data_IF_955666529239
#
_entry.id   IF_955666529239
#
_cell.length_a   1.000
_cell.length_b   1.000
_cell.length_c   1.000
_cell.angle_alpha   90.00
_cell.angle_beta   90.00
_cell.angle_gamma   90.00
#
_symmetry.space_group_name_H-M   'P 1'
#
loop_
_entity.id
_entity.type
_entity.pdbx_description
1 polymer ?
#
# COMPACT_ATOMS: atom_id res chain seq x y z
N UNK A 1 -7.79 24.52 -2.41
CA UNK A 1 -7.98 22.83 -2.14
C UNK A 1 -9.10 22.65 -2.72
N UNK A 2 -8.92 21.79 -3.83
CA UNK A 2 -9.95 21.41 -4.95
C UNK A 2 -10.95 20.72 -4.39
N UNK A 3 -12.11 20.71 -4.19
CA UNK A 3 -13.35 19.97 -3.25
C UNK A 3 -13.78 19.41 -4.19
N UNK A 4 -14.26 19.27 -5.59
CA UNK A 4 -14.80 18.10 -6.18
C UNK A 4 -13.72 18.56 -7.80
N UNK A 5 -14.13 17.05 -8.55
CA UNK A 5 -13.70 17.13 -9.66
C UNK A 5 -11.93 15.79 -9.78
N UNK A 6 -10.85 16.27 -10.84
CA UNK A 6 -9.65 15.49 -10.54
C UNK A 6 -8.52 16.47 -11.04
N UNK A 7 -7.45 15.88 -10.19
CA UNK A 7 -6.11 16.71 -10.63
C UNK A 7 -4.82 15.82 -9.99
N UNK A 8 -3.86 15.92 -10.86
CA UNK A 8 -2.46 15.39 -10.68
C UNK A 8 -1.73 16.07 -9.58
N UNK A 9 -1.20 15.85 -8.66
CA UNK A 9 -0.79 16.47 -7.53
C UNK A 9 0.56 16.18 -7.36
N UNK A 10 1.59 17.15 -7.74
CA UNK A 10 2.64 16.98 -7.44
C UNK A 10 3.43 17.60 -6.16
N UNK A 11 3.91 17.04 -5.81
CA UNK A 11 4.45 16.53 -4.46
C UNK A 11 6.06 17.09 -4.51
N UNK A 12 6.64 18.07 -4.85
CA UNK A 12 8.14 18.57 -4.50
C UNK A 12 8.33 19.03 -3.30
N UNK A 13 7.80 18.75 -2.46
CA UNK A 13 7.93 18.70 -0.29
C UNK A 13 7.19 18.43 0.06
N UNK A 14 7.24 17.20 1.01
CA UNK A 14 6.23 16.04 1.83
C UNK A 14 6.67 15.90 2.81
N UNK A 15 5.71 15.93 3.47
CA UNK A 15 6.01 14.94 4.71
C UNK A 15 4.80 13.74 4.94
N UNK A 16 5.01 12.68 5.63
CA UNK A 16 3.95 11.48 6.07
C UNK A 16 2.14 12.15 6.60
N UNK A 17 2.60 13.21 7.57
CA UNK A 17 1.88 14.44 7.77
C UNK A 17 0.68 14.69 6.18
N UNK A 18 1.82 15.24 5.20
CA UNK A 18 0.88 15.79 4.21
C UNK A 18 0.55 14.80 3.51
N UNK A 19 0.74 13.74 3.57
CA UNK A 19 0.37 12.40 2.88
C UNK A 19 -1.07 11.94 3.40
N UNK A 20 -1.42 11.81 4.84
CA UNK A 20 -2.23 11.88 5.48
C UNK A 20 -3.10 12.98 5.58
N UNK A 21 -2.62 14.28 5.47
CA UNK A 21 -3.94 14.98 4.93
C UNK A 21 -4.64 15.48 4.00
N UNK A 22 -3.60 15.04 2.54
CA UNK A 22 -4.58 14.90 1.17
C UNK A 22 -5.11 13.30 1.25
N UNK A 23 -4.55 12.49 1.65
CA UNK A 23 -5.68 11.51 1.67
C UNK A 23 -6.97 11.44 2.36
N UNK A 24 -7.07 12.13 3.19
CA UNK A 24 -8.48 12.54 4.36
C UNK A 24 -9.31 13.32 3.44
N UNK A 25 -8.20 14.41 2.87
CA UNK A 25 -9.44 15.02 1.87
C UNK A 25 -9.86 14.66 0.54
N UNK A 26 -9.15 13.52 0.04
CA UNK A 26 -10.07 12.60 -1.07
C UNK A 26 -10.62 11.96 -0.34
N UNK A 27 -10.48 10.93 0.96
CA UNK A 27 -11.62 9.98 1.33
C UNK A 27 -13.05 11.13 1.63
N UNK A 28 -12.65 12.44 1.90
CA UNK A 28 -14.33 12.98 2.58
C UNK A 28 -14.49 13.71 1.25
N UNK A 29 -14.21 14.02 0.03
CA UNK A 29 -14.73 15.16 -0.89
C UNK A 29 -14.72 14.30 -2.09
N UNK A 30 -15.38 14.58 -3.02
CA UNK A 30 -15.71 14.12 -4.15
C UNK A 30 -14.60 14.76 -5.01
N UNK A 31 -13.35 13.99 -5.20
CA UNK A 31 -12.34 14.59 -5.79
C UNK A 31 -11.33 12.68 -5.59
N UNK A 32 -10.55 13.08 -6.67
CA UNK A 32 -9.97 12.22 -7.80
C UNK A 32 -8.64 12.74 -7.71
N UNK A 33 -7.57 12.60 -7.00
CA UNK A 33 -6.17 13.06 -6.75
C UNK A 33 -5.33 11.96 -6.81
N UNK A 34 -4.49 12.20 -7.94
CA UNK A 34 -2.93 11.17 -8.43
C UNK A 34 -1.47 12.05 -7.67
N UNK A 35 -1.28 11.62 -6.74
CA UNK A 35 -0.19 12.10 -6.51
C UNK A 35 1.23 11.57 -6.83
N UNK A 36 2.10 12.55 -7.29
CA UNK A 36 3.24 12.55 -8.32
C UNK A 36 4.39 13.00 -7.36
N UNK A 37 5.14 12.33 -6.71
CA UNK A 37 6.60 12.12 -5.52
C UNK A 37 7.93 12.32 -6.47
N UNK A 38 8.92 12.82 -6.43
CA UNK A 38 10.15 12.29 -6.84
C UNK A 38 11.04 11.71 -5.67
N UNK A 39 11.89 11.09 -5.74
CA UNK A 39 12.34 10.43 -4.78
C UNK A 39 13.92 9.48 -5.47
N UNK A 40 14.67 10.49 -5.23
CA UNK A 40 16.44 10.53 -6.33
C UNK A 40 16.31 10.29 -7.54
N UNK A 41 16.36 8.59 -7.94
CA UNK A 41 16.27 8.81 -9.26
C UNK A 41 15.32 8.08 -9.70
N UNK A 42 13.53 8.29 -8.85
CA UNK A 42 12.44 7.49 -9.14
C UNK A 42 11.11 8.84 -8.93
N UNK A 43 10.57 8.39 -9.83
CA UNK A 43 9.52 9.08 -9.65
C UNK A 43 8.52 8.12 -9.80
N UNK A 44 7.32 8.53 -8.38
CA UNK A 44 6.68 7.42 -7.71
C UNK A 44 4.94 8.25 -8.27
N UNK A 45 4.03 8.01 -8.92
CA UNK A 45 2.85 8.00 -9.74
C UNK A 45 2.01 7.20 -9.25
N UNK A 46 0.70 7.74 -7.97
CA UNK A 46 -0.32 7.00 -7.25
C UNK A 46 0.11 6.96 -5.85
N UNK A 47 -0.76 6.33 -5.15
CA UNK A 47 -2.16 5.28 -5.46
C UNK A 47 -3.53 6.81 -5.88
N UNK A 48 -4.22 6.30 -6.71
CA UNK A 48 -5.54 7.18 -6.86
C UNK A 48 -6.03 7.28 -5.44
N UNK A 49 -6.28 8.95 -5.23
CA UNK A 49 -7.32 9.16 -3.70
C UNK A 49 -8.11 9.69 -4.21
N UNK A 50 -9.23 8.55 -4.14
CA UNK A 50 -10.71 9.40 -4.09
C UNK A 50 -11.53 8.63 -3.27
N UNK A 51 -12.99 8.44 -2.90
CA UNK A 51 -13.76 8.16 -2.26
C UNK A 51 -13.87 6.83 -2.34
N UNK A 52 -14.15 6.01 -1.50
CA UNK A 52 -13.96 3.98 -1.36
C UNK A 52 -12.30 3.94 -1.90
N UNK A 53 -11.52 4.88 -1.74
CA UNK A 53 -10.11 3.77 -2.18
C UNK A 53 -10.03 2.83 -1.49
N UNK A 54 -9.28 1.77 -2.04
CA UNK A 54 -8.78 0.95 -1.23
C UNK A 54 -7.43 0.70 -0.22
N UNK A 55 -6.83 2.16 -0.42
CA UNK A 55 -5.66 2.20 0.27
C UNK A 55 -5.50 3.82 0.03
N UNK A 56 -4.46 4.82 0.90
CA UNK A 56 -4.56 6.08 0.86
C UNK A 56 -3.16 5.87 0.93
N UNK A 57 -2.52 7.16 0.50
CA UNK A 57 -0.69 7.76 0.58
C UNK A 57 0.02 6.99 1.59
N UNK A 58 -0.70 7.13 2.46
CA UNK A 58 0.20 7.27 4.11
C UNK A 58 0.46 5.51 3.91
N UNK A 59 0.07 5.04 3.74
CA UNK A 59 0.03 3.52 3.83
C UNK A 59 1.06 3.22 2.52
N UNK A 60 0.38 3.71 1.12
CA UNK A 60 1.55 3.63 0.03
C UNK A 60 3.25 4.18 0.54
N UNK A 61 3.32 4.92 0.96
CA UNK A 61 5.35 5.08 1.58
C UNK A 61 5.29 4.78 2.95
N UNK A 62 4.71 4.64 3.81
CA UNK A 62 4.83 3.71 4.81
C UNK A 62 5.28 2.53 4.61
N UNK A 63 4.50 1.92 3.34
CA UNK A 63 5.24 0.38 2.84
C UNK A 63 6.49 0.49 2.00
N UNK A 64 7.05 1.72 1.10
CA UNK A 64 7.73 1.83 0.30
C UNK A 64 9.17 2.22 1.11
N UNK A 65 8.73 3.14 2.30
CA UNK A 65 9.97 3.76 3.12
C UNK A 65 10.37 2.00 4.11
N UNK A 66 9.39 1.66 4.61
CA UNK A 66 9.87 0.38 5.46
C UNK A 66 10.94 -0.36 4.37
N UNK A 67 10.32 -0.50 3.47
CA UNK A 67 10.92 -1.78 2.13
C UNK A 67 12.78 -0.84 2.14
N UNK A 68 12.74 0.40 2.31
CA UNK A 68 13.83 0.68 2.13
C UNK A 68 15.32 0.50 3.24
N UNK A 69 14.52 0.06 4.50
CA UNK A 69 14.80 -0.71 5.96
C UNK A 69 15.84 0.08 6.85
N UNK A 70 16.08 0.09 7.73
CA UNK A 70 16.38 0.38 9.28
C UNK A 70 17.53 1.98 9.43
N UNK A 71 17.76 2.11 7.98
CA UNK A 71 18.22 3.65 8.29
C UNK A 71 17.98 5.06 8.23
N UNK A 72 16.62 4.79 7.18
CA UNK A 72 15.64 6.23 7.40
C UNK A 72 14.52 5.83 8.26
N UNK A 73 14.40 7.21 9.16
CA UNK A 73 13.65 7.33 10.11
C UNK A 73 12.42 7.43 9.85
N UNK A 74 11.72 6.05 8.72
CA UNK A 74 10.75 5.90 8.16
C UNK A 74 9.29 6.30 8.53
N UNK A 75 9.21 6.24 10.19
CA UNK A 75 7.96 6.48 10.76
C UNK A 75 7.83 8.13 11.36
N UNK A 76 8.82 8.67 11.51
CA UNK A 76 9.01 10.35 11.87
C UNK A 76 8.06 10.99 10.97
N UNK A 77 7.51 11.41 11.71
CA UNK A 77 6.37 12.31 11.02
C UNK A 77 6.73 13.82 10.45
N UNK A 78 7.61 13.89 11.22
CA UNK A 78 9.05 14.80 10.48
C UNK A 78 9.64 14.69 9.49
N UNK A 79 9.89 13.69 9.27
CA UNK A 79 10.81 13.18 7.46
C UNK A 79 10.05 13.92 6.73
N UNK A 80 11.34 15.18 6.35
CA UNK A 80 10.41 15.53 4.76
C UNK A 80 11.55 14.79 3.64
N UNK A 81 10.90 14.77 2.29
CA UNK A 81 10.87 14.42 1.45
C UNK A 81 10.40 15.15 0.48
N UNK A 82 11.78 15.12 -0.39
CA UNK A 82 11.84 16.50 -1.67
C UNK A 82 12.37 15.64 -3.09
N UNK A 83 11.92 16.37 -4.28
CA UNK A 83 12.38 15.44 -4.94
C UNK A 83 10.98 15.56 -6.25
N UNK A 84 11.57 16.32 -7.88
CA UNK A 84 10.71 16.73 -8.78
C UNK A 84 10.96 15.54 -9.79
N UNK A 85 9.80 15.15 -10.45
CA UNK A 85 10.09 14.13 -11.82
C UNK A 85 11.39 14.83 -12.45
N UNK A 86 11.87 13.77 -13.31
CA UNK A 86 13.20 14.40 -14.45
C UNK A 86 12.00 14.87 -15.58
N UNK A 87 12.01 16.44 -16.17
CA UNK A 87 11.82 17.04 -17.28
C UNK A 87 11.42 15.70 -18.21
N UNK A 88 12.94 15.14 -18.93
CA UNK A 88 12.68 14.41 -19.73
C UNK A 88 11.71 12.98 -19.81
N UNK A 89 11.12 12.94 -18.51
CA UNK A 89 10.01 12.02 -18.18
C UNK A 89 8.41 12.20 -17.81
N UNK A 90 8.62 13.74 -17.86
CA UNK A 90 7.30 14.96 -17.58
C UNK A 90 5.96 13.91 -18.51
N UNK A 91 5.91 13.78 -19.51
CA UNK A 91 4.84 13.51 -20.71
C UNK A 91 4.81 11.35 -20.42
N UNK A 92 5.58 11.01 -20.09
CA UNK A 92 5.31 9.39 -19.25
C UNK A 92 4.53 9.44 -18.12
N UNK A 93 4.75 10.43 -17.13
CA UNK A 93 4.62 10.35 -16.02
C UNK A 93 3.08 10.89 -16.02
N UNK A 94 2.68 12.13 -17.17
CA UNK A 94 1.36 12.58 -17.32
C UNK A 94 0.64 11.45 -17.73
N UNK A 95 0.96 10.72 -18.57
CA UNK A 95 0.48 9.29 -19.12
C UNK A 95 0.32 8.56 -18.26
N UNK A 96 0.94 7.67 -17.29
CA UNK A 96 0.54 7.29 -16.17
C UNK A 96 -0.32 7.69 -14.80
N UNK A 97 -0.13 8.75 -15.18
CA UNK A 97 -1.18 9.41 -13.97
C UNK A 97 -2.40 9.39 -14.52
N UNK A 98 -2.47 9.91 -15.88
CA UNK A 98 -4.05 9.45 -16.51
C UNK A 98 -4.86 8.42 -16.69
N UNK A 99 -3.54 7.37 -16.85
CA UNK A 99 -4.39 5.85 -16.79
C UNK A 99 -4.71 5.35 -14.99
N UNK A 100 -4.12 6.05 -14.38
CA UNK A 100 -3.88 5.65 -13.04
C UNK A 100 -5.75 6.00 -12.55
N UNK A 101 -5.71 7.36 -13.08
CA UNK A 101 -7.11 7.86 -13.08
C UNK A 101 -8.53 7.25 -13.49
N UNK A 102 -7.96 6.65 -14.63
CA UNK A 102 -9.65 5.60 -14.99
C UNK A 102 -9.20 4.06 -14.81
N UNK A 103 -8.73 3.74 -13.61
CA UNK A 103 -8.20 2.57 -13.79
C UNK A 103 -8.44 2.39 -11.99
N UNK A 104 -9.31 1.95 -11.62
CA UNK A 104 -10.06 1.45 -10.67
C UNK A 104 -9.33 0.94 -8.91
N UNK A 105 -7.90 0.51 -9.20
CA UNK A 105 -6.93 -0.49 -9.14
C UNK A 105 -6.13 0.50 -7.65
N UNK A 106 -5.73 -0.40 -7.11
CA UNK A 106 -4.88 0.03 -5.96
C UNK A 106 -3.58 -0.24 -6.10
N UNK A 107 -3.02 0.41 -7.67
CA UNK A 107 -2.28 0.23 -8.07
C UNK A 107 -1.14 1.82 -7.98
N UNK A 108 0.40 1.63 -7.85
CA UNK A 108 1.63 2.72 -8.47
C UNK A 108 2.59 2.59 -9.13
N UNK A 109 2.77 3.50 -9.86
CA UNK A 109 3.62 3.46 -10.65
C UNK A 109 4.66 4.17 -10.43
N UNK A 110 6.05 3.35 -10.79
CA UNK A 110 7.72 3.67 -10.59
C UNK A 110 8.12 3.99 -11.84
N UNK A 111 8.66 5.28 -12.17
CA UNK A 111 9.40 5.62 -13.26
C UNK A 111 11.15 5.92 -12.40
N UNK A 112 11.86 5.07 -13.32
CA UNK A 112 13.14 4.87 -12.67
C UNK A 112 14.16 6.13 -13.90
N UNK A 113 14.12 6.92 -13.53
CA UNK A 113 14.56 8.39 -14.48
C UNK A 113 16.31 8.16 -14.96
N UNK A 114 16.66 7.29 -14.15
CA UNK A 114 17.91 6.68 -14.90
C UNK A 114 18.01 6.02 -15.96
N UNK A 115 17.27 5.27 -15.84
CA UNK A 115 17.27 3.25 -16.66
C UNK A 115 15.95 3.83 -17.73
N UNK A 116 15.36 4.97 -17.73
CA UNK A 116 14.05 5.57 -18.58
C UNK A 116 12.84 4.02 -18.64
N UNK A 117 13.14 3.21 -17.74
CA UNK A 117 12.02 2.15 -17.24
C UNK A 117 11.04 2.47 -16.58
N UNK A 118 9.96 1.87 -16.48
CA UNK A 118 8.82 1.83 -15.28
C UNK A 118 8.43 0.53 -14.92
N UNK A 119 7.61 0.81 -13.55
CA UNK A 119 7.06 -0.72 -12.93
C UNK A 119 6.03 -0.12 -12.35
N UNK A 120 4.98 -1.35 -12.21
CA UNK A 120 3.80 -1.44 -11.55
C UNK A 120 3.82 -2.21 -10.36
N UNK A 121 3.19 -1.54 -9.03
CA UNK A 121 3.29 -2.63 -7.96
C UNK A 121 1.89 -2.67 -7.66
N UNK A 122 1.21 -3.24 -6.76
CA UNK A 122 0.25 -3.64 -5.84
C UNK A 122 0.64 -2.75 -4.44
N UNK A 123 -0.29 -2.59 -4.15
CA UNK A 123 -0.17 -2.24 -2.51
C UNK A 123 -1.65 -2.70 -1.60
N UNK A 124 -0.84 -3.44 -0.53
CA UNK A 124 -2.07 -3.32 0.76
C UNK A 124 -1.89 -2.43 1.60
N UNK A 125 -3.05 -1.63 1.88
CA UNK A 125 -3.42 -0.68 3.31
C UNK A 125 -2.35 -1.62 3.92
N UNK A 126 -2.31 -0.73 4.90
CA UNK A 126 -1.80 -1.11 6.17
C UNK A 126 -3.66 -1.55 7.55
N UNK A 127 -3.07 -2.73 7.83
CA UNK A 127 -4.17 -2.86 8.89
C UNK A 127 -4.36 -2.16 10.36
N UNK A 128 -5.36 -1.29 10.38
CA UNK A 128 -5.69 -0.62 11.14
C UNK A 128 -5.24 1.15 11.02
N UNK A 129 -5.04 1.84 9.71
CA UNK A 129 -4.02 2.92 9.15
C UNK A 129 -5.32 3.64 9.49
N UNK A 130 -5.16 4.66 10.37
CA UNK A 130 -6.43 5.77 11.28
C UNK A 130 -6.63 6.93 9.72
N UNK A 131 -6.43 6.62 8.59
CA UNK A 131 -7.03 7.28 7.08
C UNK A 131 -7.90 6.31 6.76
N UNK A 132 -7.35 5.18 6.33
CA UNK A 132 -8.02 4.56 5.21
C UNK A 132 -9.12 2.99 5.73
N UNK A 133 -8.84 2.98 6.73
CA UNK A 133 -8.53 1.38 7.70
C UNK A 133 -9.00 2.01 9.15
N UNK A 134 -9.36 2.76 9.89
CA UNK A 134 -9.42 3.38 10.88
C UNK A 134 -9.64 1.97 11.94
N UNK A 135 -8.88 1.71 12.86
CA UNK A 135 -9.58 0.52 13.87
C UNK A 135 -10.87 0.65 14.44
N UNK A 136 -12.22 -0.12 14.61
CA UNK A 136 -13.08 -0.19 15.42
C UNK A 136 -12.16 0.44 16.40
N UNK A 137 -13.42 0.90 17.59
CA UNK A 137 -13.33 1.51 19.26
C UNK A 137 -12.92 0.14 19.78
N UNK A 138 -11.38 0.13 20.72
CA UNK A 138 -11.47 -1.12 21.29
C UNK A 138 -11.33 -0.58 22.88
N UNK A 139 -12.48 -0.59 23.20
CA UNK A 139 -12.76 -0.29 24.48
C UNK A 139 -12.88 -1.52 25.40
N UNK A 140 -13.06 -1.44 26.80
CA UNK A 140 -13.46 -2.69 27.79
C UNK A 140 -15.27 -3.38 27.79
N UNK A 141 -15.90 -2.46 27.36
CA UNK A 141 -17.27 -2.49 26.90
C UNK A 141 -17.74 -2.94 25.56
N UNK A 142 -16.86 -3.44 24.39
CA UNK A 142 -16.29 -3.92 22.89
C UNK A 142 -16.27 -5.03 23.59
N UNK A 143 -14.87 -5.13 24.25
CA UNK A 143 -14.36 -6.83 24.57
C UNK A 143 -15.07 -7.39 25.11
N UNK A 144 -16.27 -7.13 26.55
CA UNK A 144 -16.65 -7.68 26.93
C UNK A 144 -18.06 -8.19 26.20
N UNK A 145 -18.33 -7.45 25.63
CA UNK A 145 -19.75 -7.53 24.30
C UNK A 145 -19.67 -8.74 23.56
N UNK A 146 -18.24 -8.57 23.33
CA UNK A 146 -17.81 -9.59 22.35
C UNK A 146 -16.92 -11.11 22.43
N UNK A 147 -16.23 -10.61 23.31
CA UNK A 147 -15.82 -11.99 24.29
C UNK A 147 -16.00 -12.26 25.90
N UNK A 148 -16.61 -11.73 26.14
CA UNK A 148 -17.16 -11.69 27.70
C UNK A 148 -17.95 -13.30 27.73
N UNK A 149 -18.19 -13.33 28.86
CA UNK A 149 -19.25 -14.78 29.11
C UNK A 149 -20.47 -15.09 28.54
N UNK A 150 -21.56 -14.02 28.40
CA UNK A 150 -22.53 -14.20 27.68
C UNK A 150 -22.44 -14.03 26.17
N UNK A 151 -21.37 -13.21 25.89
CA UNK A 151 -21.10 -13.49 24.17
C UNK A 151 -20.29 -15.08 24.00
N UNK A 152 -19.50 -15.18 24.92
CA UNK A 152 -19.35 -16.89 24.86
C UNK A 152 -19.92 -17.95 24.97
N UNK A 153 -21.20 -18.04 25.50
CA UNK A 153 -22.63 -18.68 25.38
C UNK A 153 -23.16 -18.56 24.58
N UNK A 154 -23.21 -17.53 23.86
CA UNK A 154 -24.23 -17.71 22.64
C UNK A 154 -24.02 -18.74 21.87
N UNK A 155 -24.85 -19.08 20.71
CA UNK A 155 -24.58 -20.00 19.84
C UNK A 155 -23.48 -19.49 18.99
N UNK A 156 -22.83 -20.26 18.37
CA UNK A 156 -21.42 -20.07 17.46
C UNK A 156 -21.79 -21.22 16.05
N UNK A 157 -21.46 -20.51 14.70
CA UNK A 157 -21.46 -21.68 14.23
C UNK A 157 -20.15 -22.90 14.43
N UNK A 158 -20.38 -24.07 14.75
CA UNK A 158 -19.85 -24.87 14.96
C UNK A 158 -18.85 -24.95 14.03
N UNK A 159 -17.14 -24.69 14.48
CA UNK A 159 -16.17 -24.99 13.67
C UNK A 159 -15.80 -26.12 14.03
N UNK A 160 -16.04 -26.90 12.77
CA UNK A 160 -15.60 -28.16 12.61
C UNK A 160 -13.56 -28.19 12.43
N UNK A 161 -13.30 -28.97 13.78
CA UNK A 161 -11.64 -28.79 13.67
C UNK A 161 -11.01 -29.04 12.49
N UNK A 162 -12.05 -29.91 11.58
CA UNK A 162 -10.85 -30.74 10.53
C UNK A 162 -11.07 -29.78 9.28
N UNK A 163 -12.17 -29.18 9.01
CA UNK A 163 -12.07 -27.78 8.06
C UNK A 163 -10.93 -26.69 8.63
N UNK A 164 -10.60 -26.38 9.88
CA UNK A 164 -9.53 -25.71 9.87
C UNK A 164 -8.10 -25.97 10.05
N UNK A 165 -8.01 -27.28 9.53
CA UNK A 165 -6.68 -28.61 9.19
C UNK A 165 -6.96 -28.60 7.89
N UNK A 166 -7.54 -28.47 6.56
CA UNK A 166 -7.99 -28.50 5.35
C UNK A 166 -6.64 -27.13 4.65
N UNK A 167 -6.03 -27.95 3.94
CA UNK A 167 -4.97 -26.74 2.71
C UNK A 167 -6.01 -26.11 2.71
N UNK A 168 -5.55 -24.35 2.73
CA UNK A 168 -6.05 -23.19 2.61
C UNK A 168 -5.42 -23.31 0.88
N UNK A 169 -6.27 -23.23 -0.31
CA UNK A 169 -5.68 -22.93 -1.32
C UNK A 169 -5.12 -21.53 -1.89
N UNK A 170 -5.37 -20.90 -0.81
CA UNK A 170 -4.90 -19.27 -1.02
C UNK A 170 -3.80 -19.07 -0.27
N UNK A 171 -2.86 -20.45 0.34
CA UNK A 171 -1.79 -19.99 1.35
C UNK A 171 -0.64 -20.84 0.26
N UNK A 172 -1.26 -21.06 -0.98
CA UNK A 172 -0.02 -21.72 -1.82
C UNK A 172 0.61 -21.14 -2.07
N UNK A 173 2.19 -21.60 -2.38
CA UNK A 173 3.27 -20.76 -2.75
C UNK A 173 3.16 -19.86 -4.23
N UNK A 174 2.34 -20.14 -4.66
CA UNK A 174 1.68 -18.71 -6.21
C UNK A 174 1.21 -17.62 -5.30
N UNK A 175 0.25 -17.93 -4.58
CA UNK A 175 -1.07 -17.16 -4.31
C UNK A 175 -0.22 -15.94 -2.79
N UNK A 176 0.64 -16.80 -1.85
CA UNK A 176 1.28 -16.09 -1.17
C UNK A 176 2.50 -15.35 -1.70
N UNK A 177 3.00 -15.66 -2.98
CA UNK A 177 4.37 -14.63 -3.77
C UNK A 177 3.25 -13.23 -4.36
N UNK A 178 2.46 -13.89 -5.03
CA UNK A 178 1.36 -13.28 -5.18
C UNK A 178 0.62 -11.80 -4.79
N UNK A 179 0.28 -12.19 -3.50
CA UNK A 179 0.10 -11.53 -2.31
C UNK A 179 1.24 -10.35 -1.77
N UNK A 180 2.12 -11.48 -0.97
CA UNK A 180 3.05 -10.65 -0.43
C UNK A 180 4.19 -10.20 -1.07
N UNK A 181 4.89 -10.66 -2.12
CA UNK A 181 6.10 -10.16 -2.90
C UNK A 181 6.01 -9.02 -3.66
N UNK A 182 6.19 -8.18 -2.93
CA UNK A 182 6.49 -6.89 -4.11
C UNK A 182 8.09 -6.19 -3.90
N UNK A 183 8.73 -5.93 -4.56
CA UNK A 183 10.09 -5.39 -4.06
C UNK A 183 10.27 -4.13 -3.76
N UNK A 184 9.09 -3.19 -3.88
CA UNK A 184 9.02 -2.10 -3.16
C UNK A 184 7.84 -1.78 -2.27
N UNK A 185 6.99 -2.04 -2.23
CA UNK A 185 5.85 -2.35 -1.18
C UNK A 185 5.28 -3.12 -0.72
N UNK A 186 5.73 -4.55 -0.63
CA UNK A 186 5.79 -5.48 -0.45
C UNK A 186 6.06 -6.17 1.04
N UNK A 187 5.12 -6.12 1.98
CA UNK A 187 5.75 -6.98 3.14
C UNK A 187 7.46 -8.03 3.09
N UNK A 188 7.00 -8.79 2.07
CA UNK A 188 7.98 -9.78 1.30
C UNK A 188 8.81 -8.52 0.22
N UNK A 189 10.13 -7.90 0.22
CA UNK A 189 10.81 -7.27 -0.53
C UNK A 189 11.84 -8.36 -1.38
N UNK A 190 12.06 -9.05 -0.80
CA UNK A 190 13.41 -10.01 -0.96
C UNK A 190 13.44 -11.01 -0.69
N UNK A 191 13.69 -12.48 -1.80
CA UNK A 191 13.24 -13.61 -2.05
C UNK A 191 14.89 -14.23 -2.60
N UNK A 192 15.33 -14.54 -1.71
CA UNK A 192 16.80 -15.08 -1.85
C UNK A 192 16.92 -16.64 -1.84
N UNK A 193 17.25 -17.55 -2.57
CA UNK A 193 17.99 -18.66 -3.10
C UNK A 193 19.50 -18.59 -2.28
N UNK A 194 19.52 -19.14 -0.99
CA UNK A 194 20.74 -18.79 -0.35
C UNK A 194 21.66 -20.22 -0.78
N UNK A 195 20.94 -21.31 -1.12
CA UNK A 195 21.72 -22.30 -1.68
C UNK A 195 22.72 -22.03 -3.17
N UNK A 196 23.85 -22.29 -3.28
CA UNK A 196 24.66 -22.09 -4.70
C UNK A 196 24.41 -23.62 -5.64
N UNK A 197 22.97 -24.09 -5.58
CA UNK A 197 22.82 -25.57 -6.21
C UNK A 197 22.11 -24.76 -7.76
N UNK A 198 22.79 -25.15 -8.63
CA UNK A 198 22.48 -24.99 -10.37
C UNK A 198 21.00 -25.82 -10.51
N UNK A 199 20.69 -26.42 -9.68
CA UNK A 199 19.24 -27.38 -10.19
C UNK A 199 17.95 -26.84 -8.98
N UNK A 200 17.15 -27.08 -9.93
CA UNK A 200 15.56 -27.39 -9.06
C UNK A 200 15.45 -28.54 -7.91
N UNK A 201 15.22 -28.37 -6.54
CA UNK A 201 14.76 -29.35 -6.31
C UNK A 201 13.74 -29.79 -7.00
N UNK A 202 13.59 -31.11 -7.20
CA UNK A 202 12.83 -31.91 -8.13
C UNK A 202 12.24 -32.52 -6.57
N UNK A 203 10.75 -32.69 -6.23
CA UNK A 203 10.30 -33.48 -5.10
C UNK A 203 10.29 -34.42 -5.42
N UNK A 204 10.53 -35.86 -5.12
CA UNK A 204 10.27 -37.36 -5.16
C UNK A 204 8.88 -37.53 -4.56
#
# INVERSE_FOLDING_TARGET
RLTEGSAVVVLDTWTLGVAEELSRHALLHPVTLVPVRGDGALTVVGPVLRPGARGCLSCTEYRRLATIGGRVPWHSPGLRLEGRPSPAFVDAVGVLAASLQESGEAVVHVVHNGRGTWSTHRFEPMGGCAVCLPLPPDGAEVAEAAFGPDARRAPRPACDPESLREPNPRTGVTGLREVLFDERFGPVHQILRTEESVHSLTSA
#
